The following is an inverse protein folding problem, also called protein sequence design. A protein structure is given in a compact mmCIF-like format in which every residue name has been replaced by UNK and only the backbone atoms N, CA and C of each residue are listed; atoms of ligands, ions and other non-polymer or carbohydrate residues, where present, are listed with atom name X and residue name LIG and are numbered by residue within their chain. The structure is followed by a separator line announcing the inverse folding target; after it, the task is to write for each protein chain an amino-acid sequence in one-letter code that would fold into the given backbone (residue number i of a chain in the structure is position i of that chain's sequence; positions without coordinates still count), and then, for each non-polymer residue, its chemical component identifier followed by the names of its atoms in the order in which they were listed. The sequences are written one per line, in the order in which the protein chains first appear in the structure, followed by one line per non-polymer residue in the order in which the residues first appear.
data_IF_545434551338
#
_entry.id   IF_545434551338
#
_cell.length_a   1.000
_cell.length_b   1.000
_cell.length_c   1.000
_cell.angle_alpha   90.00
_cell.angle_beta   90.00
_cell.angle_gamma   90.00
#
_symmetry.space_group_name_H-M   'P 1'
#
loop_
_entity.id
_entity.type
_entity.pdbx_description
1 polymer ?
#
# COMPACT_ATOMS: atom_id res chain seq x y z
N UNK A 1 -34.11 1.64 -20.45
CA UNK A 1 -33.49 1.18 -19.10
C UNK A 1 -32.35 1.83 -18.66
N UNK A 2 -32.07 3.13 -18.64
CA UNK A 2 -31.30 3.83 -17.91
C UNK A 2 -30.46 2.81 -16.37
N UNK A 3 -29.01 2.04 -16.50
CA UNK A 3 -28.42 1.96 -15.58
C UNK A 3 -26.99 2.00 -15.88
N UNK A 4 -26.52 3.05 -15.02
CA UNK A 4 -25.39 3.68 -15.22
C UNK A 4 -25.16 5.54 -14.62
N UNK A 5 -26.05 5.53 -13.58
CA UNK A 5 -25.71 6.87 -12.69
C UNK A 5 -25.56 6.30 -11.28
N UNK A 6 -24.40 5.58 -10.05
CA UNK A 6 -24.40 5.46 -9.01
C UNK A 6 -23.04 4.64 -8.58
N UNK A 7 -22.34 3.96 -9.63
CA UNK A 7 -20.63 4.12 -8.76
C UNK A 7 -19.56 5.81 -9.36
N UNK A 8 -19.25 5.49 -7.97
CA UNK A 8 -18.63 6.84 -8.17
C UNK A 8 -17.12 6.12 -8.35
N UNK A 9 -16.04 6.21 -9.21
CA UNK A 9 -15.25 5.66 -9.20
C UNK A 9 -14.29 5.89 -7.75
N UNK A 10 -13.17 5.41 -7.46
CA UNK A 10 -12.31 5.61 -6.62
C UNK A 10 -11.58 6.93 -6.75
N UNK A 11 -11.52 7.60 -5.50
CA UNK A 11 -10.31 8.46 -5.87
C UNK A 11 -9.10 8.40 -6.29
N UNK A 12 -8.39 9.22 -7.41
CA UNK A 12 -7.66 9.35 -8.30
C UNK A 12 -5.76 9.78 -6.99
N UNK A 13 -4.88 9.74 -7.01
CA UNK A 13 -3.81 10.19 -6.81
C UNK A 13 -3.65 11.85 -7.85
N UNK A 14 -3.52 12.93 -6.50
CA UNK A 14 -2.40 14.10 -7.51
C UNK A 14 -1.74 13.88 -7.96
N UNK A 15 -1.33 14.48 -9.17
CA UNK A 15 -0.06 14.64 -9.71
C UNK A 15 0.91 14.90 -8.94
N UNK A 16 0.47 15.97 -8.01
CA UNK A 16 1.52 16.27 -7.04
C UNK A 16 2.03 15.32 -6.37
N UNK A 17 1.51 14.40 -5.78
CA UNK A 17 1.80 13.44 -4.95
C UNK A 17 2.48 12.08 -5.22
N UNK A 18 2.27 12.09 -6.57
CA UNK A 18 3.15 10.91 -7.58
C UNK A 18 5.18 10.54 -7.02
N UNK A 19 5.32 9.87 -7.63
CA UNK A 19 6.96 9.11 -7.59
C UNK A 19 7.32 10.39 -8.19
N UNK A 20 8.67 10.77 -7.83
CA UNK A 20 9.74 11.56 -7.96
C UNK A 20 11.01 10.88 -8.88
N UNK A 21 11.79 11.36 -10.09
CA UNK A 21 12.94 10.99 -10.05
C UNK A 21 14.00 10.82 -8.70
N UNK A 22 13.57 11.61 -7.88
CA UNK A 22 14.36 12.03 -6.44
C UNK A 22 13.99 10.50 -5.44
N UNK A 23 12.69 10.31 -6.05
CA UNK A 23 12.37 8.90 -5.19
C UNK A 23 12.75 7.83 -5.20
N UNK A 24 12.96 7.44 -6.43
CA UNK A 24 13.71 6.44 -7.01
C UNK A 24 15.43 6.56 -7.06
N UNK A 25 15.97 7.65 -6.76
CA UNK A 25 17.29 7.76 -6.65
C UNK A 25 17.85 6.99 -5.33
N UNK A 26 17.07 6.45 -4.39
CA UNK A 26 17.35 6.03 -2.63
C UNK A 26 17.60 4.92 -2.94
N UNK A 27 17.67 3.76 -4.27
CA UNK A 27 18.35 2.92 -4.46
C UNK A 27 19.62 3.24 -4.68
N UNK A 28 20.47 4.01 -5.42
CA UNK A 28 21.80 3.74 -6.09
C UNK A 28 22.69 4.68 -5.40
N UNK A 29 22.48 5.38 -4.17
CA UNK A 29 23.44 6.55 -4.00
C UNK A 29 23.73 6.66 -2.18
N UNK A 30 24.80 6.40 -2.36
CA UNK A 30 25.73 6.68 -0.78
C UNK A 30 25.08 7.40 0.29
N UNK A 31 25.10 7.22 1.52
CA UNK A 31 24.42 7.16 3.34
C UNK A 31 24.12 8.75 3.39
N UNK A 32 23.05 9.84 2.47
CA UNK A 32 22.52 11.15 2.55
C UNK A 32 21.32 11.16 3.57
N UNK A 33 21.40 11.33 5.01
CA UNK A 33 20.39 11.58 5.71
C UNK A 33 18.75 11.17 5.22
N UNK A 34 18.52 10.12 5.71
CA UNK A 34 17.41 9.51 6.52
C UNK A 34 17.76 10.40 7.89
N UNK A 35 16.56 10.48 8.11
CA UNK A 35 16.02 11.41 9.81
C UNK A 35 16.67 10.29 10.91
N UNK A 36 18.14 10.77 10.88
CA UNK A 36 19.02 9.71 12.37
C UNK A 36 18.03 10.01 13.22
N UNK A 37 17.50 8.89 13.67
CA UNK A 37 16.79 8.85 15.17
C UNK A 37 16.01 8.02 14.91
N UNK A 38 15.27 7.29 13.98
CA UNK A 38 13.99 6.03 14.21
C UNK A 38 14.76 4.89 13.95
N UNK A 39 14.48 3.84 14.71
CA UNK A 39 14.71 2.75 15.40
C UNK A 39 14.06 1.82 14.50
N UNK A 40 15.00 1.43 13.82
CA UNK A 40 14.39 -0.11 12.99
C UNK A 40 13.90 -1.07 13.69
N UNK A 41 13.02 -1.91 13.76
CA UNK A 41 12.31 -2.81 14.30
C UNK A 41 12.93 -4.26 13.93
N UNK A 42 12.80 -5.35 15.10
CA UNK A 42 13.10 -6.55 14.62
C UNK A 42 11.69 -7.39 14.20
N UNK A 43 11.79 -8.63 13.15
CA UNK A 43 10.55 -8.92 12.93
C UNK A 43 9.68 -9.20 13.49
N UNK A 44 8.42 -8.87 13.44
CA UNK A 44 7.38 -9.35 14.20
C UNK A 44 5.67 -9.02 12.95
N UNK A 45 4.78 -10.32 13.65
CA UNK A 45 3.83 -10.64 12.43
C UNK A 45 2.89 -9.08 12.99
N UNK A 46 2.45 -8.21 11.49
CA UNK A 46 1.33 -6.59 11.52
C UNK A 46 0.09 -7.41 12.06
N UNK A 47 -0.55 -6.64 12.54
CA UNK A 47 -1.75 -7.19 13.15
C UNK A 47 -2.98 -6.14 12.97
N UNK A 48 -2.75 -5.04 12.69
CA UNK A 48 -3.68 -4.01 12.33
C UNK A 48 -3.28 -3.21 11.49
N UNK A 49 -3.76 -2.25 10.22
CA UNK A 49 -3.41 -0.80 9.74
C UNK A 49 -4.15 0.04 9.93
N UNK A 50 -3.67 0.86 10.38
CA UNK A 50 -4.67 2.51 10.61
C UNK A 50 -4.13 3.66 9.78
N UNK A 51 -4.71 3.94 9.32
CA UNK A 51 -4.33 5.44 8.31
C UNK A 51 -5.74 6.52 7.87
N UNK A 52 -5.16 7.44 9.16
CA UNK A 52 -6.42 8.63 9.50
C UNK A 52 -6.84 9.35 8.44
N UNK A 53 -6.16 9.60 7.53
CA UNK A 53 -6.18 10.30 6.63
C UNK A 53 -7.36 9.99 5.96
N UNK A 54 -7.36 8.46 5.94
CA UNK A 54 -8.72 7.49 4.90
C UNK A 54 -9.69 7.16 5.67
N UNK A 55 -9.83 6.97 7.04
CA UNK A 55 -10.48 6.41 8.04
C UNK A 55 -10.22 4.86 8.29
N UNK A 56 -8.90 4.27 7.82
CA UNK A 56 -8.93 3.08 7.74
C UNK A 56 -8.61 2.81 9.07
N UNK A 57 -9.50 1.75 9.50
CA UNK A 57 -8.78 0.62 10.31
C UNK A 57 -8.91 -0.79 10.33
N UNK A 58 -7.84 -1.31 9.90
CA UNK A 58 -8.31 -2.67 9.36
C UNK A 58 -7.35 -3.92 10.16
N UNK A 59 -8.13 -4.69 10.21
CA UNK A 59 -7.19 -6.29 10.75
C UNK A 59 -6.26 -6.41 9.27
N UNK A 60 -5.13 -7.12 10.01
CA UNK A 60 -4.38 -7.53 8.81
C UNK A 60 -3.94 -9.17 8.91
N UNK A 61 -3.94 -10.08 7.86
CA UNK A 61 -3.89 -10.98 7.88
C UNK A 61 -2.56 -11.62 6.87
N UNK A 62 -1.57 -12.64 6.87
CA UNK A 62 -0.67 -12.61 6.04
C UNK A 62 -1.02 -13.60 4.98
N UNK A 63 -0.78 -13.62 3.99
CA UNK A 63 -0.93 -13.90 2.58
C UNK A 63 0.50 -14.49 2.03
N UNK A 64 0.12 -14.97 0.66
CA UNK A 64 1.29 -15.47 0.02
C UNK A 64 1.69 -14.62 -1.12
N UNK A 65 2.29 -15.40 -2.33
CA UNK A 65 2.45 -14.86 -4.06
C UNK A 65 1.22 -15.89 -4.78
N UNK A 66 0.39 -15.23 -5.17
CA UNK A 66 -0.17 -16.02 -6.21
C UNK A 66 1.37 -16.54 -6.84
N UNK A 67 0.18 -17.17 -8.20
CA UNK A 67 1.23 -18.30 -9.26
C UNK A 67 2.11 -17.20 -9.98
N UNK A 68 1.34 -15.32 -10.55
CA UNK A 68 2.08 -14.41 -10.87
C UNK A 68 3.29 -13.74 -9.88
N UNK A 69 3.49 -14.25 -9.10
CA UNK A 69 4.72 -13.71 -8.01
C UNK A 69 4.31 -12.47 -7.32
N UNK A 70 3.11 -11.81 -7.43
CA UNK A 70 2.14 -10.97 -6.73
C UNK A 70 1.73 -10.84 -5.73
N UNK A 71 1.94 -10.19 -4.46
CA UNK A 71 0.89 -10.48 -3.10
C UNK A 71 -0.09 -10.88 -3.25
N UNK A 72 -1.00 -11.98 -3.01
CA UNK A 72 -2.20 -12.58 -2.54
C UNK A 72 -2.84 -11.40 -1.92
N UNK A 73 -4.37 -11.19 -2.30
CA UNK A 73 -5.13 -10.25 -2.06
C UNK A 73 -5.83 -11.41 -0.88
N UNK A 74 -6.79 -10.68 -0.20
CA UNK A 74 -7.50 -11.32 0.80
C UNK A 74 -8.83 -11.52 0.10
N UNK A 75 -9.88 -12.59 0.71
CA UNK A 75 -11.61 -12.98 -0.53
C UNK A 75 -11.88 -11.53 -0.35
N UNK A 76 -12.48 -11.32 -1.64
CA UNK A 76 -13.70 -10.13 -2.14
C UNK A 76 -14.54 -10.73 -0.99
N UNK A 77 -15.21 -10.86 0.08
CA UNK A 77 -16.04 -11.19 0.95
C UNK A 77 -15.72 -10.59 2.02
N UNK A 78 -14.89 -10.52 2.85
CA UNK A 78 -14.15 -9.58 3.53
C UNK A 78 -13.16 -8.38 2.79
N UNK A 79 -14.32 -7.40 2.85
CA UNK A 79 -14.26 -5.86 2.21
C UNK A 79 -13.57 -4.96 3.19
N UNK A 80 -13.41 -5.61 4.98
CA UNK A 80 -12.81 -4.81 5.94
C UNK A 80 -11.22 -5.49 6.00
N UNK A 81 -11.24 -5.90 5.63
CA UNK A 81 -9.68 -6.84 5.79
C UNK A 81 -8.49 -6.36 4.87
N UNK A 82 -7.39 -6.20 5.25
CA UNK A 82 -5.97 -6.08 4.68
C UNK A 82 -5.24 -7.46 4.32
N UNK A 83 -4.32 -7.93 3.33
CA UNK A 83 -3.62 -8.71 3.00
C UNK A 83 -2.09 -8.06 3.57
N UNK A 84 -0.78 -8.72 4.06
CA UNK A 84 0.15 -8.82 4.61
C UNK A 84 0.75 -9.66 3.72
N UNK A 85 2.27 -9.56 3.24
CA UNK A 85 2.96 -10.50 2.34
C UNK A 85 3.55 -11.01 3.31
N UNK A 86 3.73 -12.18 4.20
CA UNK A 86 4.01 -13.21 4.63
C UNK A 86 5.41 -13.15 4.87
N UNK A 87 5.48 -14.06 3.91
CA UNK A 87 6.90 -14.97 3.46
C UNK A 87 7.78 -13.58 2.87
N UNK A 88 7.33 -12.22 3.02
CA UNK A 88 8.66 -10.79 3.37
C UNK A 88 9.07 -9.95 4.13
N UNK A 89 9.02 -8.90 4.21
CA UNK A 89 9.62 -8.34 5.52
C UNK A 89 8.53 -7.86 6.02
N UNK A 90 8.40 -7.38 7.37
CA UNK A 90 7.05 -7.78 8.30
C UNK A 90 7.65 -6.02 8.96
N UNK A 91 6.37 -5.09 8.52
CA UNK A 91 6.22 -3.45 8.67
C UNK A 91 7.03 -2.98 9.98
N UNK A 92 8.29 -2.29 9.78
CA UNK A 92 8.99 -1.67 10.64
C UNK A 92 10.56 -2.19 10.48
N UNK A 93 10.77 -3.22 9.73
CA UNK A 93 11.90 -4.29 9.92
C UNK A 93 12.83 -3.47 8.81
N UNK A 94 13.76 -3.50 8.31
CA UNK A 94 14.75 -3.24 7.25
C UNK A 94 14.24 -3.53 5.91
N UNK A 95 14.16 -3.39 5.05
CA UNK A 95 13.21 -3.83 3.66
C UNK A 95 11.88 -2.65 3.31
N UNK A 96 11.33 -3.66 2.48
CA UNK A 96 10.32 -3.42 1.88
C UNK A 96 9.14 -4.31 2.14
N UNK A 97 8.10 -3.71 2.74
CA UNK A 97 6.90 -4.50 3.73
C UNK A 97 5.61 -4.41 2.63
N UNK A 98 4.91 -5.35 2.04
CA UNK A 98 3.65 -5.15 1.22
C UNK A 98 2.01 -5.56 1.76
N UNK A 99 1.46 -4.72 1.67
CA UNK A 99 -0.22 -4.67 2.19
C UNK A 99 -0.55 -4.34 0.92
N UNK A 100 -1.96 -5.42 0.89
CA UNK A 100 -2.84 -5.30 -0.51
C UNK A 100 -4.30 -5.50 0.52
N UNK A 101 -5.16 -4.88 -0.52
CA UNK A 101 -6.57 -4.81 0.07
C UNK A 101 -7.28 -4.40 -1.05
N UNK A 102 -8.59 -5.10 -0.68
CA UNK A 102 -9.59 -4.50 -2.29
C UNK A 102 -9.84 -2.98 -2.06
N UNK A 103 -10.32 -2.34 -3.71
CA UNK A 103 -10.84 -1.08 -3.46
C UNK A 103 -11.96 -1.17 -3.58
N UNK A 104 -12.95 -2.03 -3.80
CA UNK A 104 -14.49 -2.07 -4.04
C UNK A 104 -14.46 -3.98 -4.26
N UNK A 105 -15.89 -4.15 -3.98
CA UNK A 105 -16.58 -5.04 -4.78
C UNK A 105 -17.71 -5.19 -5.14
N UNK A 106 -18.95 -6.30 -5.21
CA UNK A 106 -20.23 -6.28 -5.73
C UNK A 106 -21.12 -5.31 -4.57
N UNK A 107 -20.73 -5.56 -3.07
CA UNK A 107 -21.71 -4.27 -2.28
C UNK A 107 -21.22 -3.45 -1.65
N UNK A 108 -20.29 -2.81 -2.14
CA UNK A 108 -19.66 -1.57 -2.25
C UNK A 108 -17.86 -1.56 -1.92
N UNK A 109 -17.76 -0.56 -1.42
CA UNK A 109 -16.19 -0.02 -1.07
C UNK A 109 -15.93 -0.87 -0.62
N UNK A 110 -14.17 -1.37 -0.44
CA UNK A 110 -13.11 -1.80 0.45
C UNK A 110 -12.47 -1.57 1.23
N UNK A 111 -11.71 -2.05 1.92
CA UNK A 111 -10.62 -1.45 2.87
C UNK A 111 -9.90 -0.23 2.20
N UNK A 112 -8.98 -0.49 1.12
CA UNK A 112 -8.93 0.49 0.17
C UNK A 112 -9.25 1.57 -1.11
N UNK A 113 -10.66 1.45 -0.91
CA UNK A 113 -11.09 2.12 -1.65
C UNK A 113 -10.81 3.38 -1.98
N UNK A 114 -10.32 4.47 -0.89
CA UNK A 114 -9.94 5.96 -0.80
C UNK A 114 -8.23 5.90 -1.04
N UNK A 115 -8.05 4.81 -1.04
CA UNK A 115 -6.22 4.95 -0.92
C UNK A 115 -5.75 6.00 -2.23
N UNK A 116 -6.02 6.01 -3.00
CA UNK A 116 -5.92 6.92 -4.14
C UNK A 116 -6.03 8.99 -3.58
N UNK A 117 -6.77 8.93 -2.29
CA UNK A 117 -6.62 10.14 -2.01
C UNK A 117 -5.95 10.44 -0.77
N UNK A 118 -4.69 9.69 -0.48
CA UNK A 118 -3.15 9.93 0.41
C UNK A 118 -2.83 10.74 -0.11
N UNK A 119 -2.42 11.44 0.13
CA UNK A 119 -1.55 12.81 0.63
C UNK A 119 -0.08 12.50 0.71
N UNK A 120 0.90 13.19 0.26
CA UNK A 120 2.49 12.97 0.42
C UNK A 120 2.32 13.51 1.82
N UNK A 121 3.09 12.55 2.99
CA UNK A 121 2.78 13.66 4.13
C UNK A 121 1.73 12.45 5.41
N UNK A 122 0.98 11.99 4.70
CA UNK A 122 0.10 11.20 5.41
C UNK A 122 0.58 10.21 6.26
N UNK A 123 -0.17 9.66 7.19
CA UNK A 123 0.89 8.72 8.20
C UNK A 123 -0.37 7.04 8.18
N UNK A 124 0.66 6.23 8.15
CA UNK A 124 0.21 4.61 8.21
C UNK A 124 0.84 4.01 9.50
N UNK A 125 -0.01 4.00 10.44
CA UNK A 125 0.23 3.14 11.87
C UNK A 125 0.07 0.98 11.81
N UNK A 126 1.01 0.45 11.35
CA UNK A 126 0.89 -1.00 11.79
C UNK A 126 1.07 -1.43 12.98
N UNK A 127 0.15 -1.62 13.87
CA UNK A 127 0.46 -2.39 15.04
C UNK A 127 0.41 -3.99 14.92
N UNK A 128 1.69 -4.20 16.35
CA UNK A 128 2.19 -5.55 15.40
C UNK A 128 2.27 -6.16 17.21
N UNK A 129 2.40 -7.21 16.67
CA UNK A 129 2.08 -8.92 17.78
C UNK A 129 3.24 -8.66 18.92
N UNK A 130 4.38 -8.19 18.67
CA UNK A 130 5.24 -7.55 19.87
C UNK A 130 4.98 -6.21 20.79
N UNK A 131 3.92 -5.69 20.79
CA UNK A 131 3.71 -4.39 21.22
C UNK A 131 3.20 -3.16 21.01
N UNK A 132 4.63 -3.36 19.82
CA UNK A 132 5.12 -1.86 19.15
C UNK A 132 4.29 -1.55 17.74
N UNK A 133 3.97 -0.40 17.38
CA UNK A 133 3.46 0.23 16.27
C UNK A 133 4.75 1.16 15.63
N UNK A 134 4.67 0.64 14.07
CA UNK A 134 5.72 0.68 12.93
C UNK A 134 4.77 2.30 12.34
N UNK A 135 5.37 3.49 12.40
CA UNK A 135 4.54 4.40 11.92
C UNK A 135 5.88 4.90 10.90
N UNK A 136 4.72 4.62 9.70
CA UNK A 136 5.22 5.43 7.93
C UNK A 136 4.62 6.50 7.95
N UNK A 137 5.56 7.47 6.99
CA UNK A 137 4.99 8.51 5.96
C UNK A 137 4.60 8.39 4.94
N UNK A 138 3.78 8.37 4.00
CA UNK A 138 3.28 8.50 2.73
C UNK A 138 4.39 9.43 1.84
N UNK A 139 5.25 8.57 1.43
CA UNK A 139 5.97 9.74 0.25
C UNK A 139 5.60 9.85 -1.05
N UNK A 140 4.51 8.62 -1.38
CA UNK A 140 4.26 9.07 -2.85
C UNK A 140 3.17 8.06 -2.77
N UNK A 141 2.16 8.61 -3.86
CA UNK A 141 0.97 7.58 -4.32
C UNK A 141 1.15 8.08 -5.34
N UNK A 142 0.54 6.66 -6.36
CA UNK A 142 1.23 6.39 -8.22
C UNK A 142 -0.09 5.81 -8.39
N UNK A 143 -0.47 5.49 -9.76
CA UNK A 143 -1.19 4.66 -10.22
C UNK A 143 -0.57 4.30 -11.42
N UNK A 144 -0.48 2.36 -11.61
CA UNK A 144 0.01 2.11 -12.55
C UNK A 144 -0.63 1.46 -13.63
N UNK A 145 -0.35 1.45 -14.67
CA UNK A 145 -1.41 0.09 -15.49
C UNK A 145 -1.17 -1.24 -15.26
N UNK A 146 -2.18 -2.06 -15.37
CA UNK A 146 -2.18 -3.30 -14.76
C UNK A 146 -1.16 -4.25 -15.88
N UNK A 147 -0.66 -3.76 -16.76
CA UNK A 147 -0.32 -4.78 -18.30
C UNK A 147 1.05 -4.38 -17.74
N UNK A 148 1.45 -3.06 -17.35
CA UNK A 148 3.02 -2.50 -17.13
C UNK A 148 3.18 -2.32 -16.21
N UNK A 149 2.81 -3.08 -15.07
CA UNK A 149 2.96 -3.18 -13.73
C UNK A 149 4.88 -3.34 -13.35
N UNK A 150 4.96 -1.79 -12.67
CA UNK A 150 6.68 -1.82 -12.25
C UNK A 150 7.49 -2.53 -11.34
N UNK A 151 7.19 -4.16 -11.29
CA UNK A 151 7.14 -4.65 -10.28
C UNK A 151 8.45 -4.60 -9.58
N UNK A 152 10.01 -4.37 -10.33
CA UNK A 152 11.25 -3.50 -9.41
C UNK A 152 10.94 -2.22 -8.40
N UNK A 153 10.06 -1.08 -9.04
CA UNK A 153 9.60 -0.34 -8.20
C UNK A 153 8.68 -0.72 -6.79
N UNK A 154 7.89 -1.41 -7.00
CA UNK A 154 6.90 -1.50 -6.18
C UNK A 154 7.20 -2.88 -5.17
N UNK A 155 7.80 -4.11 -5.49
CA UNK A 155 8.36 -5.22 -5.00
C UNK A 155 10.05 -5.25 -4.22
N UNK A 156 10.44 -4.25 -5.22
CA UNK A 156 12.06 -4.02 -5.00
C UNK A 156 12.76 -4.08 -3.58
N UNK A 157 13.73 -4.76 -2.97
CA UNK A 157 14.11 -4.54 -1.87
C UNK A 157 14.52 -3.41 -1.67
N UNK A 158 14.53 -2.87 -0.33
CA UNK A 158 14.93 -1.46 0.36
C UNK A 158 16.14 -1.78 0.94
N UNK A 159 17.12 -1.15 1.50
CA UNK A 159 17.97 -1.57 2.72
C UNK A 159 17.38 -0.64 4.22
N UNK A 160 15.96 0.36 3.99
CA UNK A 160 15.41 1.33 5.05
C UNK A 160 13.68 0.17 4.93
N UNK A 161 13.44 0.59 6.39
CA UNK A 161 12.17 -0.13 6.37
C UNK A 161 11.81 1.02 5.51
N UNK A 162 10.75 0.32 4.53
CA UNK A 162 9.59 0.77 3.51
C UNK A 162 8.42 -0.06 3.49
N UNK A 163 6.98 0.46 3.65
CA UNK A 163 6.13 -0.01 2.97
C UNK A 163 5.28 0.32 1.97
N UNK A 164 4.71 -0.68 1.12
CA UNK A 164 4.37 -0.22 0.45
C UNK A 164 2.39 -1.24 0.74
N UNK A 165 1.42 -0.39 0.12
CA UNK A 165 0.09 -0.15 0.52
C UNK A 165 -0.62 -0.37 -1.28
N UNK A 166 -1.15 -1.33 -1.53
CA UNK A 166 -1.63 -1.63 -3.24
C UNK A 166 -2.62 -2.05 -3.38
N UNK A 167 -3.79 -1.51 -3.89
CA UNK A 167 -5.11 -1.88 -4.20
C UNK A 167 -5.42 -1.82 -6.16
N UNK A 168 -6.62 -2.18 -6.00
CA UNK A 168 -6.83 -2.00 -7.85
C UNK A 168 -7.27 -0.77 -8.13
N UNK A 169 -6.89 0.09 -9.25
CA UNK A 169 -7.26 1.44 -9.17
C UNK A 169 -7.33 1.98 -10.33
N UNK A 170 -7.29 2.76 -10.92
CA UNK A 170 -7.26 4.15 -12.77
C UNK A 170 -8.64 3.49 -13.18
N UNK A 171 -8.94 3.73 -14.13
CA UNK A 171 -10.28 3.89 -14.75
C UNK A 171 -10.91 2.01 -14.96
N UNK A 172 -12.17 2.52 -14.60
CA UNK A 172 -12.82 0.82 -14.67
C UNK A 172 -13.41 0.46 -16.01
N UNK A 173 -13.04 -0.48 -16.71
CA UNK A 173 -13.51 -1.29 -17.57
C UNK A 173 -14.26 -2.72 -17.69
N UNK A 174 -15.40 -2.05 -18.41
CA UNK A 174 -16.59 -3.53 -18.12
C UNK A 174 -15.86 -4.23 -19.06
N UNK A 175 -15.60 -3.97 -20.36
CA UNK A 175 -15.05 -4.97 -21.80
C UNK A 175 -13.79 -5.92 -20.65
N UNK A 176 -13.01 -5.24 -19.73
CA UNK A 176 -12.24 -5.59 -19.20
C UNK A 176 -12.54 -6.76 -17.87
N UNK A 177 -13.45 -6.31 -17.42
CA UNK A 177 -14.42 -7.26 -15.91
C UNK A 177 -13.66 -6.43 -14.85
N UNK A 178 -12.82 -5.10 -14.90
CA UNK A 178 -12.30 -4.42 -14.08
C UNK A 178 -11.48 -3.52 -14.30
N UNK A 179 -11.23 -3.02 -13.32
CA UNK A 179 -9.88 -1.63 -13.27
C UNK A 179 -8.55 -2.12 -13.76
N UNK A 180 -8.21 -0.83 -14.63
CA UNK A 180 -7.12 -1.28 -15.99
C UNK A 180 -5.78 -1.09 -14.68
N UNK A 181 -6.01 -0.47 -13.42
CA UNK A 181 -4.28 -0.38 -12.98
C UNK A 181 -4.58 -0.81 -11.82
N UNK A 182 -3.55 -0.18 -10.70
CA UNK A 182 -3.22 -0.27 -9.81
C UNK A 182 -2.63 0.64 -8.47
N UNK A 183 -3.44 1.18 -7.50
CA UNK A 183 -2.67 2.10 -7.18
C UNK A 183 -1.95 2.28 -5.89
N UNK A 184 -0.57 2.69 -5.96
CA UNK A 184 0.58 2.34 -4.64
C UNK A 184 0.90 3.39 -3.95
N UNK A 185 0.90 3.53 -3.06
CA UNK A 185 1.41 4.31 -2.15
C UNK A 185 2.26 3.88 -1.44
N UNK A 186 3.17 4.16 -1.56
CA UNK A 186 5.26 4.50 -1.08
C UNK A 186 5.04 5.13 0.45
N UNK A 187 5.56 4.92 1.62
CA UNK A 187 5.66 5.03 2.37
C UNK A 187 6.89 4.79 3.17
N UNK A 188 7.72 4.92 4.01
CA UNK A 188 8.98 5.22 4.87
C UNK A 188 8.31 5.23 6.53
N UNK A 189 9.49 3.92 7.22
CA UNK A 189 9.16 4.78 8.73
C UNK A 189 9.86 5.90 9.29
N UNK A 190 8.88 6.48 10.31
CA UNK A 190 9.25 7.85 10.38
C UNK A 190 9.00 7.87 12.17
N UNK A 191 8.50 6.87 12.73
CA UNK A 191 8.48 6.76 14.16
C UNK A 191 8.26 4.69 14.42
N UNK A 192 8.62 4.90 15.81
CA UNK A 192 8.04 3.71 16.70
C UNK A 192 7.37 3.87 18.17
N UNK A 193 6.58 3.52 18.62
CA UNK A 193 6.50 3.19 19.94
C UNK A 193 5.36 2.37 20.25
#
# INVERSE_FOLDING_TARGET
MNHGEGRTDPPQPAAADGVRDSDTAVTAAAPGSAPSGVTELPPSTPLTVRIPAISVDAPLAGYGLEPSGSPEVPPEERADLAGWYRDGVSPGSPGTSLITGHVDNSTGPAVFYDLGALQRGDTVEVDRADGRTAVFTVTAVDVFDRDDFPDELVYGQSAAPELRLITCGGPFSSSAGGYLGNVVAFARLTATY
#
